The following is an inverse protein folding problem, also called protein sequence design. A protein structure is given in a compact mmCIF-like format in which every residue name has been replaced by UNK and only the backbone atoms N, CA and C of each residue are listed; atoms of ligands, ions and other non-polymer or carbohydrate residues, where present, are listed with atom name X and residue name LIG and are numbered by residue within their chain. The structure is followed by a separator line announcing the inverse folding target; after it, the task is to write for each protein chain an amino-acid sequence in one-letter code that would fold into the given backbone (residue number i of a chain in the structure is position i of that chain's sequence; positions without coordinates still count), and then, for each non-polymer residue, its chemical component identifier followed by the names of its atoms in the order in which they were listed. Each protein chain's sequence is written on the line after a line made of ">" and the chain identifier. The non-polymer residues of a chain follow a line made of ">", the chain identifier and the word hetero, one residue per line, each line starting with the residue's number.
data_IF_471536195868
#
_entry.id   IF_471536195868
#
_cell.length_a   1.000
_cell.length_b   1.000
_cell.length_c   1.000
_cell.angle_alpha   90.00
_cell.angle_beta   90.00
_cell.angle_gamma   90.00
#
_symmetry.space_group_name_H-M   'P 1'
#
loop_
_entity.id
_entity.type
_entity.pdbx_description
1 polymer ?
#
# COMPACT_ATOMS: atom_id res chain seq x y z
N UNK A 1 7.21 21.33 4.51
CA UNK A 1 6.29 20.35 3.97
C UNK A 1 6.76 19.07 4.17
N UNK A 2 6.16 18.52 5.26
CA UNK A 2 6.58 17.50 6.08
C UNK A 2 5.50 16.87 6.90
N UNK A 3 4.59 17.80 7.67
CA UNK A 3 3.97 17.46 8.72
C UNK A 3 2.84 17.00 8.58
N UNK A 4 2.12 17.18 6.70
CA UNK A 4 0.69 16.52 6.89
C UNK A 4 1.03 15.40 6.19
N UNK A 5 2.22 14.62 5.70
CA UNK A 5 1.98 12.88 5.56
C UNK A 5 2.72 12.39 6.57
N UNK A 6 3.79 12.98 7.32
CA UNK A 6 4.17 12.60 8.65
C UNK A 6 2.86 11.98 9.47
N UNK A 7 1.88 13.13 9.75
CA UNK A 7 0.78 12.69 10.70
C UNK A 7 -0.82 11.74 9.91
N UNK A 8 -0.40 12.20 8.33
CA UNK A 8 -1.36 11.21 7.82
C UNK A 8 -0.48 9.34 8.16
N UNK A 9 0.52 9.46 7.94
CA UNK A 9 1.14 7.81 8.01
C UNK A 9 0.94 7.26 9.52
N UNK A 10 1.26 8.09 10.53
CA UNK A 10 0.70 8.02 11.77
C UNK A 10 -0.53 7.22 12.28
N UNK A 11 -1.58 8.39 11.50
CA UNK A 11 -2.74 7.98 11.50
C UNK A 11 -3.57 6.81 11.12
N UNK A 12 -2.68 6.21 9.88
CA UNK A 12 -2.76 5.55 9.23
C UNK A 12 -2.11 4.01 9.18
N UNK A 13 -1.31 3.95 10.48
CA UNK A 13 0.17 3.39 10.44
C UNK A 13 -0.55 1.57 10.66
N UNK A 14 -1.29 1.35 11.44
CA UNK A 14 -2.21 -0.23 11.70
C UNK A 14 -3.05 -0.37 10.11
N UNK A 15 -3.06 0.60 9.33
CA UNK A 15 -3.82 -0.17 7.77
C UNK A 15 -2.66 0.23 6.41
N UNK A 16 -1.80 0.40 6.88
CA UNK A 16 -0.48 0.62 6.33
C UNK A 16 0.12 -0.74 6.42
N UNK A 17 0.31 -1.65 7.81
CA UNK A 17 0.51 -2.77 8.21
C UNK A 17 0.24 -4.21 7.87
N UNK A 18 -1.08 -3.76 7.90
CA UNK A 18 -2.18 -4.87 7.05
C UNK A 18 -2.40 -4.69 6.57
N UNK A 19 -2.01 -4.01 5.30
CA UNK A 19 -1.87 -4.02 3.44
C UNK A 19 -0.23 -4.28 3.37
N UNK A 20 0.54 -4.04 4.22
CA UNK A 20 1.60 -4.92 3.65
C UNK A 20 1.77 -5.96 4.44
N UNK A 21 1.33 -6.80 5.69
CA UNK A 21 1.29 -8.17 5.67
C UNK A 21 0.15 -8.95 4.65
N UNK A 22 -0.87 -8.15 4.02
CA UNK A 22 -1.46 -8.78 3.06
C UNK A 22 -0.68 -8.88 1.77
N UNK A 23 0.11 -8.07 1.39
CA UNK A 23 1.11 -8.03 0.09
C UNK A 23 2.08 -9.20 0.10
N UNK A 24 2.60 -9.63 1.14
CA UNK A 24 3.74 -10.09 1.62
C UNK A 24 3.46 -11.58 1.61
N UNK A 25 2.08 -12.15 2.17
CA UNK A 25 1.26 -13.16 2.24
C UNK A 25 1.11 -13.64 0.59
N UNK A 26 0.13 -12.83 -0.05
CA UNK A 26 0.16 -13.02 -1.29
C UNK A 26 1.35 -12.97 -2.31
N UNK A 27 2.70 -12.57 -2.10
CA UNK A 27 3.79 -12.59 -2.28
C UNK A 27 4.35 -13.83 -2.61
N UNK A 28 3.99 -14.90 -1.14
CA UNK A 28 4.39 -15.66 -1.30
C UNK A 28 3.83 -16.72 -1.48
N UNK A 29 2.24 -16.84 -1.33
CA UNK A 29 1.40 -17.38 -2.29
C UNK A 29 1.88 -17.60 -3.87
N UNK A 30 1.77 -16.65 -4.24
CA UNK A 30 2.70 -16.58 -5.97
C UNK A 30 3.33 -17.03 -6.05
N UNK A 31 4.76 -17.14 -5.50
CA UNK A 31 5.95 -17.48 -4.93
C UNK A 31 5.75 -19.14 -5.33
N UNK A 32 4.75 -19.55 -4.16
CA UNK A 32 4.95 -21.10 -3.90
C UNK A 32 4.26 -21.62 -5.63
N UNK A 33 3.20 -20.88 -5.56
CA UNK A 33 2.83 -21.61 -7.30
C UNK A 33 3.79 -21.98 -8.27
N UNK A 34 4.63 -20.49 -7.86
CA UNK A 34 5.49 -20.37 -9.51
C UNK A 34 6.81 -21.89 -9.49
N UNK A 35 7.18 -21.39 -8.13
CA UNK A 35 8.02 -23.21 -7.39
C UNK A 35 7.53 -24.34 -7.81
N UNK A 36 6.10 -24.39 -7.35
CA UNK A 36 5.15 -25.95 -7.86
C UNK A 36 5.15 -26.06 -9.53
N UNK A 37 5.23 -24.81 -9.87
CA UNK A 37 5.00 -25.26 -11.89
C UNK A 37 6.42 -25.31 -12.05
N UNK A 38 7.56 -25.19 -11.56
CA UNK A 38 9.14 -25.20 -12.05
C UNK A 38 9.38 -23.69 -12.79
N UNK A 39 8.34 -22.66 -12.29
CA UNK A 39 8.63 -21.75 -13.11
C UNK A 39 9.97 -20.48 -12.43
N UNK A 40 10.33 -20.72 -11.16
CA UNK A 40 10.96 -20.25 -10.60
C UNK A 40 12.21 -20.92 -9.54
N UNK A 41 13.23 -21.42 -9.41
CA UNK A 41 13.77 -22.07 -8.56
C UNK A 41 13.60 -21.83 -7.16
N UNK A 42 13.53 -22.64 -6.56
CA UNK A 42 13.75 -22.19 -4.98
C UNK A 42 14.84 -21.80 -4.15
N UNK A 43 15.16 -20.82 -4.63
CA UNK A 43 16.77 -20.28 -4.52
C UNK A 43 16.34 -18.53 -4.40
N UNK A 44 17.41 -18.20 -3.00
CA UNK A 44 17.16 -16.89 -3.18
C UNK A 44 17.05 -15.68 -3.85
N UNK A 45 18.35 -16.26 -5.13
CA UNK A 45 18.52 -15.53 -5.93
C UNK A 45 17.47 -15.37 -6.97
N UNK A 46 16.48 -16.13 -7.15
CA UNK A 46 15.17 -16.11 -8.06
C UNK A 46 14.31 -15.94 -7.04
N UNK A 47 14.33 -16.02 -5.59
CA UNK A 47 12.93 -15.85 -4.99
C UNK A 47 12.56 -14.44 -4.71
N UNK A 48 14.30 -13.61 -4.09
CA UNK A 48 13.87 -12.46 -3.73
C UNK A 48 13.73 -11.05 -4.22
N UNK A 49 13.97 -11.48 -5.78
CA UNK A 49 14.03 -9.83 -6.47
C UNK A 49 12.19 -10.34 -6.57
N UNK A 50 11.67 -11.51 -6.47
CA UNK A 50 10.45 -11.40 -6.92
C UNK A 50 9.31 -11.03 -5.77
N UNK A 51 9.52 -11.47 -4.48
CA UNK A 51 9.35 -10.82 -3.25
C UNK A 51 9.39 -9.58 -3.14
N UNK A 52 10.73 -9.26 -3.48
CA UNK A 52 10.52 -7.25 -3.33
C UNK A 52 9.89 -6.74 -4.46
N UNK A 53 9.79 -6.86 -5.67
CA UNK A 53 8.88 -6.48 -6.73
C UNK A 53 7.64 -7.02 -6.18
N UNK A 54 6.60 -7.51 -5.49
CA UNK A 54 5.41 -7.83 -5.05
C UNK A 54 5.25 -6.87 -3.92
N UNK A 55 6.15 -6.95 -3.30
CA UNK A 55 5.97 -6.36 -1.66
C UNK A 55 5.81 -4.40 -2.31
N UNK A 56 6.86 -4.07 -3.22
CA UNK A 56 7.29 -2.54 -3.88
C UNK A 56 5.66 -2.06 -4.55
N UNK A 57 5.42 -2.75 -5.22
CA UNK A 57 3.89 -2.48 -6.12
C UNK A 57 2.54 -2.51 -5.14
N UNK A 58 2.62 -3.52 -4.26
CA UNK A 58 1.40 -3.70 -3.41
C UNK A 58 1.53 -2.38 -2.86
N UNK A 59 2.87 -2.05 -1.90
CA UNK A 59 3.05 -0.58 -1.08
C UNK A 59 2.49 -0.16 -1.67
N UNK A 60 3.04 0.29 -3.63
CA UNK A 60 2.96 1.23 -4.22
C UNK A 60 1.61 1.76 -4.42
N UNK A 61 0.40 1.14 -4.85
CA UNK A 61 -1.09 0.95 -5.35
C UNK A 61 -1.37 0.99 -3.50
N UNK A 62 -1.30 0.52 -2.27
CA UNK A 62 -1.92 0.78 -1.09
C UNK A 62 -1.35 2.89 -1.06
N UNK A 63 -0.32 3.01 -1.00
CA UNK A 63 -0.19 4.40 -0.89
C UNK A 63 -0.89 5.60 -1.65
N UNK A 64 -0.61 5.15 -2.57
CA UNK A 64 -1.77 5.89 -3.57
C UNK A 64 -3.30 5.85 -3.71
N UNK A 65 -3.95 4.85 -3.35
CA UNK A 65 -5.09 4.50 -2.36
C UNK A 65 -5.39 5.99 -1.50
N UNK A 66 -4.42 5.26 -0.70
CA UNK A 66 -4.62 6.47 0.73
C UNK A 66 -4.55 8.10 0.26
N UNK A 67 -3.71 8.33 -0.63
CA UNK A 67 -3.47 9.97 -1.20
C UNK A 67 -4.53 9.92 -1.92
N UNK A 68 -5.26 9.22 -2.74
CA UNK A 68 -6.29 9.34 -3.51
C UNK A 68 -7.91 9.69 -2.28
N UNK A 69 -7.67 9.27 -1.08
CA UNK A 69 -8.46 9.60 -0.29
C UNK A 69 -8.51 10.71 0.33
N UNK A 70 -7.15 10.82 0.83
CA UNK A 70 -6.65 12.14 1.47
C UNK A 70 -7.09 13.29 0.50
N UNK A 71 -7.29 13.11 -0.76
CA UNK A 71 -7.38 14.17 -1.75
C UNK A 71 -8.91 14.60 -1.65
N UNK A 72 -9.40 13.41 -1.77
CA UNK A 72 -11.33 12.89 -1.76
C UNK A 72 -11.93 13.55 -0.61
N UNK A 73 -11.65 13.68 0.94
CA UNK A 73 -11.96 14.02 1.72
C UNK A 73 -11.44 15.68 2.40
N UNK A 74 -10.05 16.21 1.51
CA UNK A 74 -10.06 17.52 0.78
C UNK A 74 -11.38 18.53 0.46
N UNK A 75 -12.11 17.76 -0.23
CA UNK A 75 -12.74 18.33 -1.71
C UNK A 75 -14.63 18.11 -0.53
N UNK A 76 -14.42 17.95 0.41
CA UNK A 76 -15.74 17.77 1.35
C UNK A 76 -15.88 18.68 2.25
N UNK A 77 -15.21 19.42 2.80
CA UNK A 77 -15.04 20.42 3.89
C UNK A 77 -15.67 21.92 3.26
N UNK A 78 -15.59 22.25 1.93
CA UNK A 78 -15.55 23.69 1.74
C UNK A 78 -16.62 24.29 1.59
N UNK A 79 -17.88 23.38 1.89
CA UNK A 79 -19.10 24.32 1.45
C UNK A 79 -20.39 24.58 2.50
N UNK A 80 -19.82 24.41 3.85
CA UNK A 80 -20.64 24.99 5.19
C UNK A 80 -20.34 26.70 5.67
N UNK A 81 -19.87 27.14 5.06
CA UNK A 81 -20.55 29.00 5.48
C UNK A 81 -21.07 29.89 4.49
N UNK A 82 -22.25 29.30 4.17
CA UNK A 82 -23.27 30.69 3.42
C UNK A 82 -23.56 31.98 4.49
N UNK A 83 -23.83 32.69 3.62
CA UNK A 83 -23.97 34.31 5.16
C UNK A 83 -25.03 34.02 5.93
N UNK A 84 -24.68 34.02 7.75
CA UNK A 84 -25.94 34.42 8.11
C UNK A 84 -26.44 36.01 8.04
N UNK A 85 -27.60 36.25 7.88
CA UNK A 85 -28.39 37.17 7.46
C UNK A 85 -28.06 38.24 8.18
#
# INVERSE_FOLDING_TARGET
>A
MSTDVDRFVQDHQDEITDLVNKALNRAGDILQQKVAAGEVKPNMQEVLPFLLYEVLVTHTVATLRLVDEMLAGKSGEENTKGPSH
#
